data_IF_035837467434
#
_entry.id   IF_035837467434
#
_cell.length_a   1.000
_cell.length_b   1.000
_cell.length_c   1.000
_cell.angle_alpha   90.00
_cell.angle_beta   90.00
_cell.angle_gamma   90.00
#
_symmetry.space_group_name_H-M   'P 1'
#
loop_
_entity.id
_entity.type
_entity.pdbx_description
1 polymer ?
#
# COMPACT_ATOMS: atom_id res chain seq x y z
N UNK A 1 13.21 36.22 60.96
CA UNK A 1 12.90 35.02 59.28
C UNK A 1 13.03 35.98 58.47
N UNK A 2 14.08 35.82 57.91
CA UNK A 2 14.50 36.95 56.39
C UNK A 2 13.36 36.60 55.80
N UNK A 3 12.75 37.76 55.38
CA UNK A 3 11.91 37.72 53.99
C UNK A 3 13.02 38.05 52.84
N UNK A 4 12.31 36.87 51.71
CA UNK A 4 13.81 36.89 50.82
C UNK A 4 13.25 38.88 49.97
N UNK A 5 14.39 39.22 49.55
CA UNK A 5 14.27 40.44 49.36
C UNK A 5 13.72 40.53 47.45
N UNK A 6 13.14 41.51 47.65
CA UNK A 6 12.54 41.94 46.09
C UNK A 6 13.21 40.58 44.70
N UNK A 7 14.25 40.74 44.22
CA UNK A 7 14.77 39.66 43.52
C UNK A 7 14.86 37.81 43.80
N UNK A 8 14.70 38.21 45.12
CA UNK A 8 14.27 36.90 45.67
C UNK A 8 12.78 36.38 45.15
N UNK A 9 11.80 36.55 44.99
CA UNK A 9 10.31 37.05 44.70
C UNK A 9 10.56 36.77 42.90
N UNK A 10 11.52 37.08 42.22
CA UNK A 10 11.37 37.30 40.94
C UNK A 10 11.89 36.00 40.57
N UNK A 11 12.82 35.54 40.87
CA UNK A 11 13.54 34.11 40.75
C UNK A 11 12.62 33.36 40.79
N UNK A 12 11.98 33.18 42.13
CA UNK A 12 11.37 32.04 42.81
C UNK A 12 10.12 32.09 41.26
N UNK A 13 9.34 33.39 41.00
CA UNK A 13 8.36 33.14 39.93
C UNK A 13 8.67 32.86 38.63
N UNK A 14 10.22 33.13 38.43
CA UNK A 14 10.38 32.97 36.97
C UNK A 14 10.75 31.07 37.17
N UNK A 15 11.36 30.55 37.71
CA UNK A 15 11.57 29.20 38.30
C UNK A 15 10.44 28.14 38.44
N UNK A 16 9.68 28.72 39.24
CA UNK A 16 7.83 27.82 39.15
C UNK A 16 7.22 28.55 37.53
N UNK A 17 6.90 29.66 36.99
CA UNK A 17 6.67 29.76 35.38
C UNK A 17 7.46 28.94 34.73
N UNK A 18 8.56 28.72 34.61
CA UNK A 18 9.73 27.53 34.01
C UNK A 18 9.61 26.02 33.74
N UNK A 19 9.22 26.00 35.62
CA UNK A 19 8.77 24.24 35.95
C UNK A 19 7.32 24.28 35.04
N UNK A 20 6.37 24.86 35.65
CA UNK A 20 4.66 24.98 34.77
C UNK A 20 4.98 24.85 33.59
N UNK A 21 5.35 25.51 32.80
CA UNK A 21 5.73 25.84 31.31
C UNK A 21 6.09 24.12 30.74
N UNK A 22 7.34 23.91 31.44
CA UNK A 22 8.14 22.21 30.91
C UNK A 22 6.85 21.22 31.39
N UNK A 23 6.22 21.44 32.38
CA UNK A 23 5.00 20.27 32.84
C UNK A 23 3.92 20.39 31.87
N UNK A 24 3.71 21.39 31.19
CA UNK A 24 2.71 21.99 30.30
C UNK A 24 3.20 21.14 28.99
N UNK A 25 4.49 22.01 28.52
CA UNK A 25 5.11 21.39 27.51
C UNK A 25 5.27 19.64 27.57
N UNK A 26 5.25 19.19 28.72
CA UNK A 26 5.89 17.41 28.70
C UNK A 26 4.04 16.86 28.68
N UNK A 27 3.34 17.39 28.72
CA UNK A 27 1.90 16.84 29.10
C UNK A 27 1.28 17.25 27.33
N UNK A 28 1.72 18.55 26.74
CA UNK A 28 1.17 18.55 25.26
C UNK A 28 1.89 17.64 24.56
N UNK A 29 3.08 17.29 24.60
CA UNK A 29 3.79 16.69 23.83
C UNK A 29 3.65 15.00 24.17
N UNK A 30 3.16 14.69 25.46
CA UNK A 30 2.53 13.57 25.71
C UNK A 30 1.58 13.32 25.27
N UNK A 31 0.51 14.03 24.91
CA UNK A 31 -1.05 13.89 24.31
C UNK A 31 -1.15 14.26 22.86
N UNK A 32 0.44 14.99 21.99
CA UNK A 32 0.46 14.79 20.67
C UNK A 32 0.57 13.68 20.55
N UNK A 33 2.05 12.53 21.34
CA UNK A 33 1.90 11.43 20.77
C UNK A 33 0.66 10.71 20.43
N UNK A 34 0.23 10.34 19.95
CA UNK A 34 -1.21 9.50 19.51
C UNK A 34 -1.10 8.38 20.36
N UNK A 35 -1.87 8.07 21.65
CA UNK A 35 -1.95 6.83 22.19
C UNK A 35 -2.35 5.92 20.94
N UNK A 36 -1.81 5.20 20.36
CA UNK A 36 -1.93 3.82 19.93
C UNK A 36 -2.92 2.88 20.67
N UNK A 37 -3.67 3.22 20.92
CA UNK A 37 -4.81 2.63 21.70
C UNK A 37 -4.88 1.06 21.05
N UNK A 38 -5.38 0.06 21.50
CA UNK A 38 -6.04 -1.38 20.87
C UNK A 38 -6.74 -1.04 19.87
N UNK A 39 -7.81 -0.27 20.42
CA UNK A 39 -9.04 0.09 19.49
C UNK A 39 -8.60 1.09 17.99
N UNK A 40 -7.65 1.73 18.46
CA UNK A 40 -7.28 2.69 17.02
C UNK A 40 -6.69 1.67 16.29
N UNK A 41 -5.92 0.81 16.70
CA UNK A 41 -4.98 -0.01 16.39
C UNK A 41 -6.04 -1.18 15.10
N UNK A 42 -7.04 -1.38 16.22
CA UNK A 42 -8.48 -2.27 15.25
C UNK A 42 -9.03 -1.23 13.80
N UNK A 43 -9.60 -0.50 14.09
CA UNK A 43 -9.77 0.69 13.54
C UNK A 43 -9.11 0.68 12.17
N UNK A 44 -7.82 0.82 12.64
CA UNK A 44 -6.98 1.61 11.39
C UNK A 44 -6.91 0.03 10.85
N UNK A 45 -6.65 -1.34 11.28
CA UNK A 45 -6.62 -2.52 10.53
C UNK A 45 -8.07 -3.07 9.77
N UNK A 46 -9.10 -2.18 9.81
CA UNK A 46 -10.32 -2.48 9.59
C UNK A 46 -10.75 -1.38 8.28
N UNK A 47 -9.99 -0.16 8.09
CA UNK A 47 -10.09 1.10 7.21
C UNK A 47 -8.99 0.12 5.98
N UNK A 48 -8.52 -0.99 5.67
CA UNK A 48 -7.82 -1.60 4.74
C UNK A 48 -9.27 -2.12 4.16
N UNK A 49 -8.88 -1.46 2.83
CA UNK A 49 -10.10 -2.20 2.21
C UNK A 49 -10.08 -3.79 1.73
N UNK A 50 -10.80 -4.39 1.17
CA UNK A 50 -10.33 -6.22 0.91
C UNK A 50 -9.70 -5.85 -0.63
N UNK A 51 -9.02 -6.53 -0.85
CA UNK A 51 -8.41 -6.95 -2.45
C UNK A 51 -8.78 -7.23 -3.39
N UNK A 52 -9.26 -7.15 -4.27
CA UNK A 52 -9.96 -7.00 -5.32
C UNK A 52 -8.88 -7.27 -6.90
N UNK A 53 -9.76 -7.73 -8.07
CA UNK A 53 -8.79 -7.65 -8.99
C UNK A 53 -8.28 -6.56 -9.93
N UNK A 54 -8.56 -5.47 -9.10
CA UNK A 54 -8.27 -4.08 -9.79
C UNK A 54 -8.19 -3.18 -8.77
N UNK A 55 -8.24 -3.57 -7.62
CA UNK A 55 -7.57 -2.39 -6.41
C UNK A 55 -6.13 -2.79 -6.04
N UNK A 56 -5.33 -3.68 -6.48
CA UNK A 56 -4.30 -4.16 -6.15
C UNK A 56 -3.23 -2.95 -5.67
N UNK A 57 -3.02 -1.88 -6.38
CA UNK A 57 -1.96 -0.89 -5.97
C UNK A 57 -2.49 0.13 -4.65
N UNK A 58 -3.69 0.81 -4.97
CA UNK A 58 -4.58 1.26 -3.85
C UNK A 58 -3.85 0.47 -2.32
N UNK A 59 -4.59 -0.65 -2.62
CA UNK A 59 -4.29 -1.47 -1.55
C UNK A 59 -3.32 -1.98 -1.32
N UNK A 60 -2.33 -2.18 -1.66
CA UNK A 60 -0.93 -2.40 -1.16
C UNK A 60 -0.53 -0.14 -0.71
N UNK A 61 -1.16 0.50 -1.00
CA UNK A 61 -0.34 1.46 -0.47
C UNK A 61 -1.00 2.05 0.72
N UNK A 62 -2.87 1.57 0.95
CA UNK A 62 -3.13 1.43 2.05
C UNK A 62 -2.72 0.92 3.30
N UNK A 63 -2.61 -0.35 2.85
CA UNK A 63 -1.62 -1.33 3.49
C UNK A 63 -0.32 -0.83 4.51
N UNK A 64 0.29 -0.31 3.30
CA UNK A 64 1.86 0.02 3.81
C UNK A 64 1.64 1.03 4.67
N UNK A 65 0.83 2.05 4.64
CA UNK A 65 0.14 3.64 4.94
C UNK A 65 -0.06 2.91 6.78
N UNK A 66 -1.23 1.97 6.88
CA UNK A 66 -1.94 1.48 8.02
C UNK A 66 -0.71 0.76 8.86
N UNK A 67 -0.01 -0.29 8.46
CA UNK A 67 0.82 -1.09 8.84
C UNK A 67 1.93 -0.34 9.43
N UNK A 68 2.64 1.18 8.65
CA UNK A 68 3.94 2.18 9.15
C UNK A 68 2.98 2.68 10.34
N UNK A 69 2.19 3.44 10.60
CA UNK A 69 1.22 4.30 11.44
C UNK A 69 1.20 3.53 13.02
N UNK A 70 0.97 2.03 12.60
CA UNK A 70 1.02 0.51 13.87
C UNK A 70 2.31 0.43 14.48
N UNK A 71 3.17 0.81 13.75
CA UNK A 71 4.77 0.64 13.69
C UNK A 71 4.92 -1.22 13.77
N UNK A 72 4.00 -1.71 12.26
CA UNK A 72 4.15 -3.17 12.39
C UNK A 72 5.15 -3.37 10.71
N UNK A 73 5.39 -2.51 9.74
CA UNK A 73 6.09 -2.88 9.02
C UNK A 73 7.02 -3.44 8.76
N UNK A 74 8.21 -3.35 9.81
CA UNK A 74 9.09 -3.82 9.70
C UNK A 74 9.54 -4.74 9.45
N UNK A 75 9.06 -5.97 9.41
CA UNK A 75 9.35 -7.43 8.46
C UNK A 75 8.81 -6.84 7.29
N UNK A 76 8.39 -5.81 6.29
CA UNK A 76 8.64 -5.86 5.20
C UNK A 76 9.63 -5.16 4.57
N UNK A 77 10.18 -4.35 5.54
CA UNK A 77 11.51 -3.52 5.29
C UNK A 77 12.06 -3.61 5.32
N UNK A 78 12.93 -4.72 6.27
CA UNK A 78 13.85 -5.33 6.65
C UNK A 78 14.51 -6.99 6.36
N UNK A 79 15.11 -8.00 6.00
CA UNK A 79 14.81 -9.22 6.06
C UNK A 79 14.56 -9.89 7.00
N UNK A 80 14.68 -10.90 7.36
CA UNK A 80 14.68 -11.95 8.01
C UNK A 80 16.32 -11.62 9.10
N UNK A 81 16.22 -11.10 10.15
CA UNK A 81 17.42 -11.25 11.26
C UNK A 81 17.85 -12.77 11.16
N UNK A 82 19.21 -12.69 11.10
CA UNK A 82 20.09 -13.86 11.81
C UNK A 82 19.27 -15.31 12.63
N UNK A 83 19.79 -16.14 12.93
CA UNK A 83 19.30 -17.29 14.24
C UNK A 83 19.81 -16.43 15.19
N UNK A 84 19.41 -16.40 16.18
CA UNK A 84 20.52 -16.36 17.81
C UNK A 84 21.02 -17.35 17.97
N UNK A 85 21.91 -17.23 18.65
CA UNK A 85 23.53 -17.94 19.36
C UNK A 85 23.48 -18.07 20.88
N UNK A 86 24.12 -18.83 21.51
CA UNK A 86 24.01 -18.30 22.88
C UNK A 86 24.88 -17.37 23.20
N UNK A 87 25.90 -16.66 22.28
CA UNK A 87 26.45 -15.45 22.74
C UNK A 87 25.68 -13.89 22.12
N UNK A 88 24.41 -14.08 21.63
CA UNK A 88 23.20 -13.19 21.46
C UNK A 88 22.93 -12.08 22.48
N UNK A 89 23.19 -10.93 21.93
CA UNK A 89 23.31 -9.62 22.80
C UNK A 89 21.86 -9.79 23.56
N UNK A 90 21.23 -8.65 24.45
CA UNK A 90 19.92 -8.46 24.88
C UNK A 90 18.69 -7.80 24.02
N UNK A 91 19.78 -7.13 23.47
CA UNK A 91 19.27 -6.04 21.76
C UNK A 91 18.96 -7.14 21.09
N UNK A 92 19.82 -7.79 20.74
CA UNK A 92 19.45 -8.81 19.30
C UNK A 92 18.61 -9.92 19.52
N UNK A 93 17.84 -10.24 20.77
CA UNK A 93 16.91 -10.99 20.83
C UNK A 93 15.52 -10.08 20.72
N UNK A 94 15.92 -8.71 21.53
CA UNK A 94 15.00 -7.79 21.55
C UNK A 94 14.55 -7.37 19.95
N UNK A 95 15.23 -7.54 19.03
CA UNK A 95 14.96 -7.39 17.71
C UNK A 95 14.33 -8.04 17.09
N UNK A 96 15.21 -9.43 16.93
CA UNK A 96 14.47 -10.80 16.59
C UNK A 96 12.77 -11.02 17.09
N UNK A 97 12.88 -10.48 18.38
CA UNK A 97 10.99 -10.22 18.70
C UNK A 97 10.48 -9.43 18.14
N UNK A 98 11.00 -8.21 18.05
CA UNK A 98 10.25 -6.97 17.29
C UNK A 98 9.61 -7.66 16.18
N UNK A 99 10.68 -8.06 15.26
CA UNK A 99 10.58 -8.57 13.65
C UNK A 99 10.08 -9.44 13.83
N UNK A 100 9.63 -10.65 14.51
CA UNK A 100 9.09 -11.83 14.30
C UNK A 100 7.49 -11.42 14.64
N UNK A 101 7.54 -10.31 15.48
CA UNK A 101 5.85 -9.67 16.14
C UNK A 101 5.06 -8.83 14.44
N UNK A 102 6.28 -8.39 13.89
CA UNK A 102 5.63 -7.34 13.15
C UNK A 102 5.90 -8.45 11.88
N UNK A 103 6.62 -9.59 11.47
CA UNK A 103 6.77 -10.37 10.26
C UNK A 103 4.99 -11.08 10.82
N UNK A 104 4.32 -11.55 11.97
CA UNK A 104 3.39 -12.42 12.43
C UNK A 104 2.00 -11.45 11.98
N UNK A 105 2.58 -10.58 12.43
CA UNK A 105 0.57 -9.94 12.16
C UNK A 105 0.56 -8.77 10.58
N UNK A 106 1.41 -8.65 10.12
CA UNK A 106 1.34 -8.63 8.73
C UNK A 106 0.68 -9.64 7.96
N UNK A 107 1.61 -10.42 8.36
CA UNK A 107 0.51 -11.94 7.98
C UNK A 107 -0.99 -12.04 8.03
N UNK A 108 -1.31 -11.54 9.43
CA UNK A 108 -2.44 -11.58 9.50
C UNK A 108 -3.40 -10.79 8.56
N UNK A 109 -2.91 -9.40 8.94
CA UNK A 109 -3.69 -8.27 8.45
C UNK A 109 -3.61 -8.36 6.83
N UNK A 110 -2.67 -9.18 6.56
CA UNK A 110 -2.67 -9.21 5.07
C UNK A 110 -3.60 -10.34 4.40
N UNK A 111 -3.73 -11.54 4.99
CA UNK A 111 -4.58 -12.61 4.88
C UNK A 111 -5.88 -11.80 5.46
N UNK A 112 -6.58 -11.35 6.29
CA UNK A 112 -7.54 -10.83 6.34
C UNK A 112 -8.21 -9.45 5.36
N UNK A 113 -7.36 -9.20 4.70
CA UNK A 113 -7.64 -8.27 3.58
C UNK A 113 -7.74 -8.73 2.58
N UNK A 114 -7.47 -10.35 1.98
CA UNK A 114 -7.31 -10.78 0.87
C UNK A 114 -8.70 -12.18 1.39
N UNK A 115 -9.47 -11.66 0.24
CA UNK A 115 -10.40 -12.70 0.63
C UNK A 115 -9.64 -14.52 0.06
N UNK A 116 -10.28 -15.71 0.42
CA UNK A 116 -9.94 -16.69 0.40
C UNK A 116 -9.80 -17.13 -0.58
N UNK A 117 -10.71 -17.30 -1.43
CA UNK A 117 -10.21 -17.75 -3.04
C UNK A 117 -9.38 -17.09 -3.61
N UNK A 118 -8.94 -15.78 -3.57
CA UNK A 118 -8.16 -15.07 -4.24
C UNK A 118 -6.38 -15.63 -3.34
N UNK A 119 -6.64 -16.25 -2.44
CA UNK A 119 -5.34 -16.38 -1.12
C UNK A 119 -4.70 -17.63 -1.79
N UNK A 120 -5.60 -18.74 -2.71
CA UNK A 120 -5.40 -20.18 -3.67
C UNK A 120 -4.21 -20.54 -2.17
N UNK A 121 -3.00 -21.06 -2.66
CA UNK A 121 -2.21 -21.85 -2.30
C UNK A 121 -1.03 -21.45 -2.21
N UNK A 122 -1.19 -19.76 -1.92
CA UNK A 122 0.19 -18.82 -1.69
C UNK A 122 0.28 -18.88 -0.67
N UNK A 123 -0.57 -19.14 0.60
CA UNK A 123 -0.54 -19.53 1.87
C UNK A 123 0.76 -20.14 2.36
N UNK A 124 0.35 -21.35 1.59
CA UNK A 124 1.38 -22.51 2.51
C UNK A 124 2.69 -22.84 1.71
N UNK A 125 3.27 -22.11 1.04
CA UNK A 125 4.43 -21.89 0.32
C UNK A 125 5.24 -20.60 0.67
N UNK A 126 4.81 -19.40 1.83
CA UNK A 126 5.72 -18.66 2.06
C UNK A 126 5.70 -18.96 3.68
N UNK A 127 7.23 -18.17 3.61
CA UNK A 127 7.81 -18.72 5.92
C UNK A 127 7.02 -16.85 6.09
N UNK A 128 7.58 -15.91 5.18
CA UNK A 128 7.99 -14.76 6.12
C UNK A 128 6.31 -13.66 5.30
N UNK A 129 6.32 -12.52 5.82
CA UNK A 129 5.60 -11.84 5.58
C UNK A 129 5.69 -10.99 4.24
N UNK A 130 7.40 -10.94 4.09
CA UNK A 130 7.34 -10.40 3.11
C UNK A 130 7.62 -10.62 1.24
N UNK A 131 8.12 -12.34 1.62
CA UNK A 131 7.41 -13.33 0.73
C UNK A 131 6.20 -13.49 0.22
N UNK A 132 4.98 -13.57 1.25
CA UNK A 132 3.68 -13.15 1.11
C UNK A 132 3.08 -12.03 0.19
N UNK A 133 3.87 -10.78 0.55
CA UNK A 133 3.84 -10.08 -0.66
C UNK A 133 4.33 -10.14 -1.50
N UNK A 134 5.17 -10.44 -2.17
CA UNK A 134 5.74 -10.60 -3.21
C UNK A 134 4.92 -11.65 -3.85
N UNK A 135 4.54 -12.89 -3.63
CA UNK A 135 3.25 -13.49 -4.20
C UNK A 135 2.12 -13.05 -4.68
N UNK A 136 1.90 -12.09 -3.84
CA UNK A 136 0.79 -11.36 -4.02
C UNK A 136 0.82 -10.28 -5.63
N UNK A 137 2.25 -10.14 -5.33
CA UNK A 137 2.76 -9.02 -6.10
C UNK A 137 2.73 -9.47 -7.66
N UNK A 138 3.36 -10.37 -7.46
CA UNK A 138 3.48 -11.54 -9.02
C UNK A 138 2.60 -11.92 -9.27
N UNK A 139 1.36 -12.45 -8.76
CA UNK A 139 0.04 -12.90 -9.33
C UNK A 139 -0.46 -11.53 -10.05
N UNK A 140 -0.79 -10.37 -9.81
CA UNK A 140 -1.20 -9.61 -10.11
C UNK A 140 -0.61 -9.06 -11.25
N UNK A 141 1.02 -8.59 -11.29
CA UNK A 141 1.31 -8.55 -12.27
C UNK A 141 1.53 -9.18 -13.35
N UNK A 142 1.02 -10.46 -13.31
CA UNK A 142 0.68 -11.76 -14.02
C UNK A 142 -1.20 -11.19 -14.95
N UNK A 143 -1.77 -11.19 -13.64
CA UNK A 143 -2.68 -11.03 -14.31
C UNK A 143 -2.87 -9.70 -15.15
N UNK A 144 -2.28 -8.28 -14.98
CA UNK A 144 -2.68 -7.33 -15.78
C UNK A 144 -1.62 -7.26 -16.82
N UNK A 145 -0.43 -8.60 -17.26
CA UNK A 145 -0.27 -8.48 -18.43
C UNK A 145 -0.80 -9.68 -19.48
N UNK A 146 -1.42 -10.64 -19.09
CA UNK A 146 -2.93 -10.96 -19.02
C UNK A 146 -4.25 -9.99 -19.78
N UNK A 147 -4.24 -9.33 -19.03
CA UNK A 147 -5.53 -8.29 -19.37
C UNK A 147 -5.05 -7.83 -20.73
N UNK A 148 -3.61 -7.35 -20.44
CA UNK A 148 -2.69 -6.16 -21.30
C UNK A 148 -2.85 -7.05 -22.67
N UNK A 149 -2.71 -8.54 -22.85
CA UNK A 149 -2.46 -9.64 -23.77
C UNK A 149 -4.00 -10.09 -24.47
N UNK A 150 -5.21 -9.84 -23.77
CA UNK A 150 -5.98 -9.85 -24.31
C UNK A 150 -6.96 -8.87 -24.80
N UNK A 151 -6.98 -7.67 -24.12
CA UNK A 151 -7.34 -6.12 -25.28
C UNK A 151 -6.63 -6.21 -26.23
N UNK A 152 -4.75 -6.46 -26.29
CA UNK A 152 -4.39 -6.29 -27.88
C UNK A 152 -5.17 -7.02 -28.67
N UNK A 153 -4.87 -8.55 -28.07
CA UNK A 153 -5.66 -9.32 -29.39
C UNK A 153 -7.13 -8.84 -29.72
N UNK A 154 -7.82 -8.70 -28.91
CA UNK A 154 -9.16 -8.12 -29.40
C UNK A 154 -9.00 -6.60 -29.77
N UNK A 155 -7.95 -5.60 -29.74
CA UNK A 155 -7.80 -4.74 -30.39
C UNK A 155 -7.37 -4.74 -31.77
N UNK A 156 -6.05 -5.71 -31.96
CA UNK A 156 -5.63 -5.74 -33.38
C UNK A 156 -6.45 -7.22 -34.12
N UNK A 157 -6.83 -8.13 -33.71
CA UNK A 157 -7.85 -8.64 -34.27
C UNK A 157 -9.44 -7.95 -34.58
N UNK A 158 -9.69 -6.98 -34.15
CA UNK A 158 -11.13 -6.81 -34.88
C UNK A 158 -10.94 -5.92 -36.16
N UNK A 159 -12.13 -6.14 -36.79
CA UNK A 159 -12.37 -5.72 -38.26
C UNK A 159 -13.68 -5.39 -38.25
N UNK A 160 -14.07 -4.49 -38.83
CA UNK A 160 -15.54 -3.91 -39.13
C UNK A 160 -16.13 -4.67 -40.44
N UNK A 161 -16.82 -4.94 -40.20
CA UNK A 161 -17.94 -6.02 -40.99
C UNK A 161 -18.43 -5.23 -42.05
N UNK A 162 -18.62 -4.07 -42.39
CA UNK A 162 -19.45 -3.27 -43.05
C UNK A 162 -20.92 -3.24 -42.93
N UNK A 163 -21.26 -3.84 -41.23
CA UNK A 163 -22.80 -4.03 -40.82
C UNK A 163 -22.87 -3.23 -39.83
N UNK A 164 -23.67 -1.80 -39.47
CA UNK A 164 -23.69 -1.37 -37.88
C UNK A 164 -23.02 0.40 -38.30
N UNK A 165 -22.63 0.93 -37.31
CA UNK A 165 -22.35 2.26 -36.93
C UNK A 165 -21.13 2.34 -37.19
N UNK A 166 -20.16 3.11 -37.85
CA UNK A 166 -19.05 3.28 -37.92
C UNK A 166 -18.17 3.97 -36.92
N UNK A 167 -19.53 4.82 -36.28
CA UNK A 167 -18.71 5.63 -35.34
C UNK A 167 -18.63 5.13 -33.95
N UNK A 168 -19.58 4.11 -33.79
CA UNK A 168 -19.71 2.88 -33.08
C UNK A 168 -18.40 2.40 -32.81
N UNK A 169 -18.30 1.53 -33.91
CA UNK A 169 -16.77 0.73 -34.38
C UNK A 169 -15.53 1.60 -33.75
N UNK A 170 -15.55 2.88 -34.46
CA UNK A 170 -14.60 3.54 -33.94
C UNK A 170 -14.32 3.71 -32.12
N UNK A 171 -15.28 4.14 -31.62
CA UNK A 171 -15.43 4.13 -30.23
C UNK A 171 -15.47 3.17 -29.32
N UNK A 172 -15.94 1.68 -29.83
CA UNK A 172 -15.18 0.22 -29.37
C UNK A 172 -13.58 0.36 -29.49
N UNK A 173 -12.86 0.73 -30.44
CA UNK A 173 -11.55 0.52 -30.44
C UNK A 173 -11.11 1.69 -29.07
N UNK A 174 -11.32 3.28 -29.63
CA UNK A 174 -10.92 3.95 -28.54
C UNK A 174 -11.39 3.85 -26.90
N UNK A 175 -12.06 3.05 -27.28
CA UNK A 175 -12.43 2.22 -25.30
C UNK A 175 -11.09 0.95 -24.96
N UNK A 176 -11.15 0.40 -26.01
CA UNK A 176 -10.39 -0.91 -25.83
C UNK A 176 -8.60 -0.09 -25.76
N UNK A 177 -8.15 1.21 -26.22
CA UNK A 177 -6.82 1.69 -25.80
C UNK A 177 -7.32 2.72 -24.54
N UNK A 178 -8.08 2.88 -24.55
CA UNK A 178 -8.46 3.71 -23.11
C UNK A 178 -8.08 2.65 -21.68
N UNK A 179 -9.01 1.39 -21.88
CA UNK A 179 -8.22 0.41 -21.33
C UNK A 179 -6.99 0.24 -21.02
N UNK A 180 -6.41 -0.36 -21.98
CA UNK A 180 -4.62 -0.15 -21.97
C UNK A 180 -3.63 0.60 -21.52
N UNK A 181 -4.40 1.75 -21.44
CA UNK A 181 -3.43 3.05 -20.75
C UNK A 181 -3.91 3.27 -19.29
N UNK A 182 -4.97 2.46 -18.86
CA UNK A 182 -5.30 2.61 -17.91
C UNK A 182 -4.31 1.11 -16.78
N UNK A 183 -3.93 0.54 -17.81
CA UNK A 183 -3.29 -0.77 -17.46
C UNK A 183 -1.73 -0.43 -17.77
N UNK A 184 -1.26 0.86 -18.34
CA UNK A 184 -0.61 1.53 -18.17
C UNK A 184 0.16 1.25 -19.80
N UNK A 185 -0.20 0.56 -20.50
CA UNK A 185 0.23 0.72 -22.24
C UNK A 185 -0.29 1.47 -22.81
N UNK A 186 0.38 2.35 -23.01
CA UNK A 186 -0.25 4.00 -23.86
C UNK A 186 0.14 3.26 -25.50
N UNK A 187 -1.25 3.53 -26.31
CA UNK A 187 -1.40 3.33 -27.60
C UNK A 187 -1.36 5.06 -28.49
N UNK A 188 -0.18 5.06 -29.02
CA UNK A 188 -0.37 6.60 -29.60
C UNK A 188 -1.88 6.95 -30.61
N UNK A 189 -1.95 8.40 -30.61
CA UNK A 189 -3.23 8.43 -31.96
C UNK A 189 -2.87 7.82 -32.83
N UNK A 190 -1.86 7.93 -33.31
CA UNK A 190 -1.03 7.79 -34.87
C UNK A 190 -1.31 6.43 -34.87
N UNK A 191 -0.72 5.73 -34.18
CA UNK A 191 -0.81 3.83 -33.82
C UNK A 191 -2.53 3.48 -34.05
N UNK A 192 -3.35 3.91 -33.06
CA UNK A 192 -4.75 3.87 -32.99
C UNK A 192 -5.71 4.18 -34.55
N UNK A 193 -5.45 5.02 -35.04
CA UNK A 193 -5.68 5.90 -36.48
C UNK A 193 -5.13 4.31 -37.28
N UNK A 194 -4.19 4.01 -37.52
CA UNK A 194 -3.45 3.33 -38.09
C UNK A 194 -4.15 1.81 -38.61
N UNK A 195 -4.57 1.26 -36.75
CA UNK A 195 -5.28 0.26 -36.28
C UNK A 195 -6.76 0.59 -37.17
N UNK A 196 -7.58 1.87 -36.54
CA UNK A 196 -9.00 1.79 -37.61
C UNK A 196 -8.45 1.59 -39.09
N UNK A 197 -7.90 2.79 -39.97
CA UNK A 197 -7.71 2.33 -40.70
C UNK A 197 -7.23 1.00 -41.69
N UNK A 198 -6.54 0.27 -41.11
CA UNK A 198 -6.12 -1.18 -41.67
C UNK A 198 -7.50 -2.11 -41.28
N UNK A 199 -8.26 -2.36 -40.09
CA UNK A 199 -9.35 -2.94 -39.86
C UNK A 199 -10.69 -2.45 -40.52
N UNK A 200 -10.82 -1.24 -41.58
CA UNK A 200 -12.34 -1.30 -42.37
C UNK A 200 -11.95 -1.58 -43.35
N UNK A 201 -13.12 -2.23 -44.21
CA UNK A 201 -13.15 -2.29 -45.77
C UNK A 201 -12.39 -1.68 -46.64
N UNK A 202 -12.39 -2.20 -47.61
CA UNK A 202 -11.65 -1.01 -48.83
C UNK A 202 -12.47 -0.12 -49.57
N UNK A 203 -13.85 -0.30 -49.35
CA UNK A 203 -14.68 0.60 -49.62
C UNK A 203 -15.28 1.54 -48.72
N UNK A 204 -14.17 1.83 -47.79
CA UNK A 204 -14.61 2.78 -46.73
C UNK A 204 -12.74 3.62 -46.99
N UNK A 205 -11.77 2.83 -47.43
CA UNK A 205 -10.95 4.03 -47.84
C UNK A 205 -10.46 4.24 -49.10
#
# INVERSE_FOLDING_TARGET
>A
MDFPGPDGYIQYGVVEHLRVGVHCAFHVISALASEITPSNIIANINSIPMLNGTNFKSWQENLNIVLGVVDLDLALRVDSPPPLTDKSTSNEKREIKRWKRSDCMCMMIMKKAIPEISRGNMSDKVKTAKEFMAEIDKVFVKSEKSKIGILLTSLVSMRYQGKGNIREYIMQMSHLASKLKELKLDISEDFLEHFVLISLPPQFI
#
